data_IF_634524963637
#
_entry.id   IF_634524963637
#
_cell.length_a   1.000
_cell.length_b   1.000
_cell.length_c   1.000
_cell.angle_alpha   90.00
_cell.angle_beta   90.00
_cell.angle_gamma   90.00
#
_symmetry.space_group_name_H-M   'P 1'
#
loop_
_entity.id
_entity.type
_entity.pdbx_description
1 polymer ?
#
# COMPACT_ATOMS: atom_id res chain seq x y z
N UNK A 1 -15.99 14.76 2.13
CA UNK A 1 -15.63 13.54 1.41
C UNK A 1 -14.87 13.83 0.72
N UNK A 2 -13.96 13.53 0.18
CA UNK A 2 -13.68 13.82 -1.44
C UNK A 2 -13.50 12.86 -2.29
N UNK A 3 -14.45 12.41 -3.37
CA UNK A 3 -15.10 11.76 -4.16
C UNK A 3 -13.68 10.81 -4.58
N UNK A 4 -13.15 10.39 -4.43
CA UNK A 4 -12.23 9.44 -4.94
C UNK A 4 -11.39 9.04 -6.34
N UNK A 5 -10.52 9.83 -6.86
CA UNK A 5 -10.21 9.68 -8.69
C UNK A 5 -11.10 8.28 -9.23
N UNK A 6 -10.77 6.87 -8.07
CA UNK A 6 -11.16 5.63 -8.75
C UNK A 6 -12.92 5.67 -9.44
N UNK A 7 -13.47 6.37 -8.37
CA UNK A 7 -14.95 6.84 -8.84
C UNK A 7 -14.78 7.33 -10.25
N UNK A 8 -14.59 8.56 -10.50
CA UNK A 8 -14.46 9.42 -11.31
C UNK A 8 -14.03 8.27 -12.81
N UNK A 9 -12.98 8.04 -12.52
CA UNK A 9 -12.25 7.08 -13.47
C UNK A 9 -13.40 5.73 -14.07
N UNK A 10 -13.81 5.25 -12.79
CA UNK A 10 -14.68 4.34 -13.09
C UNK A 10 -16.15 4.50 -13.91
N UNK A 11 -16.56 5.69 -13.61
CA UNK A 11 -17.84 6.48 -14.36
C UNK A 11 -17.66 7.11 -15.59
N UNK A 12 -16.38 7.83 -16.17
CA UNK A 12 -15.55 7.99 -17.27
C UNK A 12 -16.14 7.09 -18.38
N UNK A 13 -15.17 5.41 -17.77
CA UNK A 13 -14.84 4.68 -18.03
C UNK A 13 -16.15 3.59 -18.93
N UNK A 14 -17.55 3.68 -17.82
CA UNK A 14 -18.69 3.33 -17.95
C UNK A 14 -19.41 3.87 -19.27
N UNK A 15 -19.58 5.56 -19.10
CA UNK A 15 -20.05 6.57 -20.08
C UNK A 15 -19.14 6.11 -21.47
N UNK A 16 -18.00 5.78 -21.53
CA UNK A 16 -17.13 5.79 -22.74
C UNK A 16 -17.76 4.27 -23.22
N UNK A 17 -17.44 3.33 -23.02
CA UNK A 17 -18.22 2.06 -22.97
C UNK A 17 -19.16 2.25 -23.84
N UNK A 18 -20.63 2.67 -22.64
CA UNK A 18 -21.81 2.80 -23.35
C UNK A 18 -22.12 3.92 -24.44
N UNK A 19 -21.28 4.16 -24.69
CA UNK A 19 -21.53 5.91 -25.67
C UNK A 19 -20.56 5.12 -26.74
N UNK A 20 -19.58 3.88 -27.24
CA UNK A 20 -18.89 3.19 -28.02
C UNK A 20 -19.75 2.32 -28.49
N UNK A 21 -20.54 1.22 -27.46
CA UNK A 21 -20.97 0.55 -28.04
C UNK A 21 -22.67 0.88 -28.98
N UNK A 22 -23.24 2.41 -27.91
CA UNK A 22 -24.47 2.64 -28.66
C UNK A 22 -23.77 3.33 -30.14
N UNK A 23 -22.54 4.16 -30.34
CA UNK A 23 -21.94 4.36 -31.68
C UNK A 23 -22.31 3.42 -32.98
N UNK A 24 -21.70 2.12 -32.67
CA UNK A 24 -21.45 0.94 -33.02
C UNK A 24 -22.83 -0.06 -33.60
N UNK A 25 -23.99 0.97 -33.13
CA UNK A 25 -25.44 -0.04 -32.97
C UNK A 25 -25.26 -1.49 -32.38
N UNK A 26 -24.65 -1.76 -31.12
CA UNK A 26 -24.42 -2.90 -31.04
C UNK A 26 -26.14 -2.85 -29.85
N UNK A 27 -27.03 -3.97 -30.06
CA UNK A 27 -28.17 -4.39 -29.68
C UNK A 27 -28.31 -4.39 -28.04
N UNK A 28 -27.44 -4.60 -27.07
CA UNK A 28 -27.47 -3.91 -25.73
C UNK A 28 -26.10 -3.45 -25.04
N UNK A 29 -26.02 -2.01 -25.20
CA UNK A 29 -24.92 -1.71 -24.90
C UNK A 29 -24.29 -1.58 -23.21
N UNK A 30 -25.44 -2.14 -22.44
CA UNK A 30 -25.56 -2.37 -20.91
C UNK A 30 -24.42 -2.98 -21.09
N UNK A 31 -24.33 -4.15 -21.56
CA UNK A 31 -23.05 -5.48 -21.50
C UNK A 31 -21.54 -5.11 -21.25
N UNK A 32 -21.98 -3.93 -22.37
CA UNK A 32 -20.02 -3.11 -22.16
C UNK A 32 -20.07 -2.15 -21.21
N UNK A 33 -21.08 -1.41 -20.43
CA UNK A 33 -21.21 -0.90 -19.02
C UNK A 33 -20.85 -1.66 -18.20
N UNK A 34 -21.31 -3.00 -17.95
CA UNK A 34 -21.06 -4.26 -16.81
C UNK A 34 -19.19 -4.21 -17.09
N UNK A 35 -19.42 -4.68 -18.10
CA UNK A 35 -17.71 -5.43 -18.69
C UNK A 35 -16.74 -3.95 -18.04
N UNK A 36 -16.89 -2.77 -18.46
CA UNK A 36 -16.03 -1.84 -18.05
C UNK A 36 -16.00 -1.73 -16.28
N UNK A 37 -17.39 -2.09 -15.82
CA UNK A 37 -17.37 -1.82 -14.06
C UNK A 37 -15.91 -2.52 -13.64
N UNK A 38 -16.13 -3.90 -14.09
CA UNK A 38 -15.64 -4.92 -13.65
C UNK A 38 -13.89 -4.97 -14.31
N UNK A 39 -13.29 -4.49 -15.54
CA UNK A 39 -12.66 -4.31 -15.75
C UNK A 39 -11.78 -3.22 -15.45
N UNK A 40 -12.48 -2.10 -14.85
CA UNK A 40 -11.68 -0.87 -14.07
C UNK A 40 -10.19 -1.39 -12.68
N UNK A 41 -9.53 -1.70 -13.36
CA UNK A 41 -8.52 -1.65 -12.29
C UNK A 41 -7.77 -0.18 -11.53
N UNK A 42 -7.03 -0.77 -10.14
CA UNK A 42 -6.52 0.66 -9.61
C UNK A 42 -5.25 1.17 -10.52
N UNK A 43 -4.34 0.42 -10.30
CA UNK A 43 -3.17 0.79 -11.67
C UNK A 43 -3.04 0.78 -12.83
N UNK A 44 -2.52 1.30 -13.69
CA UNK A 44 -2.26 0.80 -15.36
C UNK A 44 -1.62 -0.15 -15.37
N UNK A 45 -0.31 -0.83 -14.13
CA UNK A 45 0.23 -1.96 -14.63
C UNK A 45 -0.84 -3.21 -13.79
N UNK A 46 -2.20 -3.60 -13.46
CA UNK A 46 -2.87 -4.62 -13.40
C UNK A 46 -3.78 -4.05 -14.09
N UNK A 47 -4.18 -2.64 -15.09
CA UNK A 47 -5.07 -2.74 -16.28
C UNK A 47 -4.47 -3.52 -17.33
N UNK A 48 -3.08 -3.51 -17.39
CA UNK A 48 -2.38 -4.27 -18.38
C UNK A 48 -2.55 -5.41 -18.44
N UNK A 49 -1.88 -6.41 -17.31
CA UNK A 49 -2.41 -7.80 -16.97
C UNK A 49 -3.69 -8.32 -16.58
N UNK A 50 -4.83 -7.68 -16.28
CA UNK A 50 -6.45 -7.88 -16.07
C UNK A 50 -6.85 -7.92 -17.55
N UNK A 51 -6.41 -6.94 -18.65
CA UNK A 51 -6.81 -6.91 -20.22
C UNK A 51 -6.57 -8.00 -20.52
N UNK A 52 -5.28 -8.76 -20.45
CA UNK A 52 -4.67 -9.97 -20.84
C UNK A 52 -6.29 -11.19 -20.40
N UNK A 53 -5.92 -11.35 -19.58
CA UNK A 53 -6.44 -12.09 -18.26
C UNK A 53 -8.12 -12.24 -18.76
N UNK A 54 -8.25 -11.00 -18.68
CA UNK A 54 -9.85 -10.78 -19.06
C UNK A 54 -10.36 -11.32 -20.67
N UNK A 55 -9.51 -11.43 -21.71
CA UNK A 55 -9.51 -11.91 -22.88
C UNK A 55 -9.25 -12.85 -23.15
N UNK A 56 -8.11 -13.66 -22.38
CA UNK A 56 -8.36 -15.39 -22.10
C UNK A 56 -9.42 -15.94 -21.57
N UNK A 57 -10.03 -14.97 -20.34
CA UNK A 57 -11.30 -15.82 -20.06
C UNK A 57 -12.45 -15.78 -20.33
N UNK A 58 -12.56 -14.54 -20.96
CA UNK A 58 -14.07 -13.97 -22.12
C UNK A 58 -14.25 -15.35 -23.38
N UNK A 59 -12.80 -15.97 -23.68
CA UNK A 59 -13.01 -16.31 -24.63
C UNK A 59 -13.04 -17.81 -24.62
N UNK A 60 -12.39 -18.23 -23.48
CA UNK A 60 -13.66 -19.47 -22.68
C UNK A 60 -14.32 -19.43 -22.21
N UNK A 61 -15.17 -18.18 -21.16
CA UNK A 61 -16.04 -18.62 -21.59
C UNK A 61 -17.59 -18.33 -22.69
N UNK A 62 -16.84 -17.53 -23.61
CA UNK A 62 -17.76 -17.54 -25.11
C UNK A 62 -17.55 -18.95 -25.57
N UNK A 63 -16.38 -19.81 -25.15
CA UNK A 63 -16.31 -21.18 -26.29
C UNK A 63 -17.14 -22.20 -25.53
N UNK A 64 -17.46 -21.96 -24.44
CA UNK A 64 -17.94 -22.75 -23.53
C UNK A 64 -19.95 -23.16 -23.78
N UNK A 65 -20.10 -21.26 -23.49
CA UNK A 65 -21.19 -21.16 -23.64
C UNK A 65 -21.97 -21.41 -25.28
N UNK A 66 -21.16 -21.63 -26.23
CA UNK A 66 -21.66 -22.09 -27.86
C UNK A 66 -21.77 -22.98 -27.61
N UNK A 67 -20.40 -24.10 -27.34
CA UNK A 67 -20.64 -25.17 -27.30
C UNK A 67 -21.89 -26.03 -26.40
N UNK A 68 -22.27 -25.60 -25.21
CA UNK A 68 -22.96 -25.96 -24.21
C UNK A 68 -24.46 -25.88 -24.62
N UNK A 69 -24.70 -24.74 -25.38
CA UNK A 69 -25.87 -24.28 -26.49
C UNK A 69 -26.07 -25.61 -27.75
N UNK A 70 -25.26 -25.72 -28.03
CA UNK A 70 -25.18 -26.36 -29.60
C UNK A 70 -25.31 -27.86 -28.93
N UNK A 71 -24.99 -28.48 -27.92
CA UNK A 71 -25.35 -29.74 -27.38
C UNK A 71 -26.00 -30.07 -26.62
N UNK A 72 -26.64 -29.29 -25.93
CA UNK A 72 -27.51 -29.61 -24.78
C UNK A 72 -28.65 -28.85 -24.32
N UNK A 73 -28.68 -27.09 -25.69
CA UNK A 73 -29.45 -26.54 -25.12
C UNK A 73 -29.61 -25.18 -24.53
N UNK A 74 -30.39 -24.90 -23.49
CA UNK A 74 -30.21 -23.51 -22.68
C UNK A 74 -31.07 -23.71 -21.68
N UNK A 75 -31.68 -24.53 -21.32
CA UNK A 75 -31.88 -25.27 -19.88
C UNK A 75 -31.12 -24.40 -18.54
N UNK A 76 -31.84 -23.78 -17.87
CA UNK A 76 -31.23 -23.39 -16.50
C UNK A 76 -29.90 -23.89 -15.86
N UNK A 77 -30.22 -25.58 -15.61
CA UNK A 77 -29.28 -26.70 -15.11
C UNK A 77 -28.08 -26.26 -16.58
N UNK A 78 -28.23 -26.08 -17.45
CA UNK A 78 -26.92 -26.43 -18.53
C UNK A 78 -26.09 -25.31 -18.23
N UNK A 79 -27.20 -24.32 -17.73
CA UNK A 79 -26.27 -22.87 -18.40
C UNK A 79 -25.65 -22.94 -16.53
N UNK A 80 -26.01 -23.33 -15.79
CA UNK A 80 -25.41 -23.82 -14.00
C UNK A 80 -24.00 -24.49 -14.19
N UNK A 81 -24.20 -26.18 -15.06
CA UNK A 81 -22.99 -26.55 -15.46
C UNK A 81 -22.10 -26.29 -16.20
N UNK A 82 -22.33 -25.32 -17.27
CA UNK A 82 -21.19 -24.27 -17.96
C UNK A 82 -20.60 -23.38 -17.07
N UNK A 83 -21.48 -22.69 -15.92
CA UNK A 83 -20.44 -21.46 -15.35
C UNK A 83 -19.44 -22.91 -14.42
N UNK A 84 -19.71 -23.52 -13.36
CA UNK A 84 -19.09 -24.60 -12.99
C UNK A 84 -18.16 -25.18 -13.76
N UNK A 85 -17.97 -25.30 -14.84
CA UNK A 85 -16.75 -25.72 -15.98
C UNK A 85 -15.71 -24.45 -16.25
N UNK A 86 -16.57 -23.42 -16.17
CA UNK A 86 -16.29 -22.43 -16.53
C UNK A 86 -14.92 -21.63 -15.97
N UNK A 87 -15.88 -21.40 -14.15
CA UNK A 87 -15.21 -21.31 -13.18
C UNK A 87 -13.73 -22.30 -12.93
N UNK A 88 -14.06 -23.47 -13.01
CA UNK A 88 -13.23 -25.26 -12.62
C UNK A 88 -11.81 -24.44 -13.55
N UNK A 89 -11.63 -24.13 -15.04
CA UNK A 89 -11.15 -23.87 -15.81
C UNK A 89 -10.09 -22.74 -15.74
N UNK A 90 -10.91 -21.76 -14.89
CA UNK A 90 -10.05 -20.03 -15.19
C UNK A 90 -9.53 -20.31 -13.69
N UNK A 91 -9.96 -21.08 -12.53
CA UNK A 91 -8.96 -21.71 -11.43
C UNK A 91 -7.59 -21.96 -11.80
N UNK A 92 -8.03 -23.34 -12.87
CA UNK A 92 -6.82 -23.99 -13.11
C UNK A 92 -5.75 -23.10 -13.92
N UNK A 93 -6.21 -22.23 -14.81
CA UNK A 93 -5.65 -21.35 -15.26
C UNK A 93 -5.06 -19.95 -14.58
N UNK A 94 -5.10 -19.95 -13.48
CA UNK A 94 -4.92 -19.12 -12.44
C UNK A 94 -5.20 -17.65 -13.03
N UNK A 95 -6.70 -17.89 -13.73
CA UNK A 95 -8.12 -16.49 -13.89
C UNK A 95 -8.90 -15.83 -12.72
N UNK A 96 -8.34 -15.97 -11.74
CA UNK A 96 -9.25 -15.34 -10.27
C UNK A 96 -9.99 -14.24 -10.31
N UNK A 97 -8.72 -13.18 -10.57
CA UNK A 97 -9.29 -11.67 -11.04
C UNK A 97 -10.07 -11.75 -11.84
N UNK A 98 -10.44 -12.67 -12.56
CA UNK A 98 -11.47 -12.15 -14.29
C UNK A 98 -12.95 -13.15 -14.46
N UNK A 99 -12.98 -14.25 -13.22
CA UNK A 99 -13.83 -15.24 -13.10
C UNK A 99 -15.18 -14.48 -13.69
N UNK A 100 -15.46 -13.23 -12.98
CA UNK A 100 -16.33 -12.37 -12.65
C UNK A 100 -16.85 -12.13 -13.96
N UNK A 101 -16.19 -11.22 -14.89
CA UNK A 101 -16.74 -11.12 -16.17
C UNK A 101 -17.15 -12.14 -17.04
N UNK A 102 -16.24 -13.21 -16.55
CA UNK A 102 -16.43 -14.50 -17.47
C UNK A 102 -17.50 -14.91 -17.86
N UNK A 103 -18.26 -15.27 -16.03
CA UNK A 103 -19.69 -15.59 -16.27
C UNK A 103 -20.70 -15.00 -16.43
N UNK A 104 -20.28 -13.23 -16.48
CA UNK A 104 -21.60 -12.32 -17.13
C UNK A 104 -21.59 -13.16 -18.68
N UNK A 105 -20.33 -13.30 -19.26
CA UNK A 105 -20.46 -13.06 -20.43
C UNK A 105 -20.73 -15.29 -21.16
N UNK A 106 -20.84 -15.70 -19.90
CA UNK A 106 -21.08 -16.92 -20.49
C UNK A 106 -23.46 -16.66 -20.45
N UNK A 107 -23.55 -16.16 -19.37
CA UNK A 107 -24.52 -15.87 -18.96
C UNK A 107 -25.55 -14.95 -20.11
N UNK A 108 -24.41 -14.05 -20.57
CA UNK A 108 -25.26 -12.90 -21.92
C UNK A 108 -25.17 -13.24 -23.47
N UNK A 109 -24.46 -14.66 -23.44
CA UNK A 109 -24.80 -15.52 -24.61
C UNK A 109 -25.73 -16.30 -24.52
N UNK A 110 -25.92 -17.14 -23.38
CA UNK A 110 -26.88 -18.18 -23.46
C UNK A 110 -28.10 -18.23 -23.32
N UNK A 111 -28.30 -16.54 -22.96
CA UNK A 111 -30.19 -15.77 -22.02
C UNK A 111 -30.39 -15.83 -24.07
N UNK A 112 -29.57 -15.59 -25.39
CA UNK A 112 -30.63 -15.25 -26.57
C UNK A 112 -30.96 -16.66 -27.05
N UNK A 113 -32.29 -15.84 -27.54
CA UNK A 113 -33.36 -17.33 -28.09
C UNK A 113 -33.22 -17.52 -29.68
N UNK A 114 -33.10 -16.45 -30.22
CA UNK A 114 -33.13 -16.18 -31.64
C UNK A 114 -32.19 -17.25 -32.57
N UNK A 115 -32.94 -17.57 -33.97
CA UNK A 115 -31.98 -18.68 -34.90
C UNK A 115 -30.65 -17.85 -35.51
N UNK A 116 -30.25 -16.95 -35.64
CA UNK A 116 -28.53 -16.59 -35.34
C UNK A 116 -27.72 -16.77 -34.29
N UNK A 117 -27.71 -17.61 -33.87
CA UNK A 117 -27.10 -17.59 -32.37
C UNK A 117 -26.17 -17.40 -32.25
N UNK A 118 -24.92 -18.29 -33.26
CA UNK A 118 -24.12 -17.51 -33.27
C UNK A 118 -23.35 -16.38 -33.44
N UNK A 119 -23.98 -15.59 -34.18
CA UNK A 119 -23.74 -14.62 -34.78
C UNK A 119 -23.76 -13.12 -33.34
N UNK A 120 -25.04 -13.89 -32.95
CA UNK A 120 -25.32 -13.09 -32.11
C UNK A 120 -24.56 -13.28 -30.42
N UNK A 121 -24.26 -14.64 -30.82
CA UNK A 121 -22.78 -14.82 -29.24
C UNK A 121 -21.64 -13.74 -29.79
N UNK A 122 -21.00 -13.81 -31.27
CA UNK A 122 -19.75 -13.00 -31.70
C UNK A 122 -19.98 -11.53 -31.15
N UNK A 123 -21.47 -11.30 -31.44
CA UNK A 123 -21.82 -9.18 -30.97
C UNK A 123 -21.70 -9.11 -29.85
N UNK A 124 -22.39 -10.19 -28.53
CA UNK A 124 -22.35 -10.41 -27.55
C UNK A 124 -20.55 -10.29 -26.90
N UNK A 125 -19.90 -10.94 -26.69
CA UNK A 125 -18.65 -11.57 -27.10
C UNK A 125 -17.90 -9.85 -27.02
N UNK A 126 -18.21 -9.18 -28.75
CA UNK A 126 -17.36 -7.87 -29.14
C UNK A 126 -17.96 -6.89 -28.04
N UNK A 127 -19.35 -6.85 -27.76
CA UNK A 127 -19.78 -5.64 -27.01
C UNK A 127 -18.91 -6.09 -25.64
N UNK A 128 -18.73 -6.79 -24.95
CA UNK A 128 -18.37 -7.27 -23.35
C UNK A 128 -16.64 -6.49 -23.81
N UNK A 129 -15.95 -6.89 -25.13
CA UNK A 129 -14.66 -6.43 -25.32
C UNK A 129 -14.42 -5.28 -25.48
N UNK A 130 -15.74 -4.23 -25.69
CA UNK A 130 -15.79 -3.18 -26.04
C UNK A 130 -14.98 -2.40 -24.46
N UNK A 131 -16.39 -2.96 -23.41
CA UNK A 131 -16.35 -2.44 -22.32
C UNK A 131 -14.67 -2.47 -21.53
N UNK A 132 -14.36 -3.57 -22.00
CA UNK A 132 -12.93 -4.01 -21.10
C UNK A 132 -11.90 -3.29 -21.84
N UNK A 133 -11.82 -2.70 -23.28
CA UNK A 133 -10.78 -2.34 -23.87
C UNK A 133 -11.09 -0.62 -23.51
N UNK A 134 -12.77 0.37 -23.60
CA UNK A 134 -13.09 0.96 -23.10
C UNK A 134 -12.64 1.52 -21.28
N UNK A 135 -12.52 -0.06 -20.52
CA UNK A 135 -11.90 0.38 -19.10
C UNK A 135 -10.06 0.57 -18.94
N UNK A 136 -9.56 -0.14 -20.04
CA UNK A 136 -8.36 0.10 -20.29
C UNK A 136 -7.79 1.38 -20.71
N UNK A 137 -8.18 2.15 -22.05
CA UNK A 137 -8.11 3.01 -22.33
C UNK A 137 -8.60 3.92 -21.20
N UNK A 138 -9.30 4.27 -20.85
CA UNK A 138 -9.34 5.56 -19.66
C UNK A 138 -8.73 5.09 -18.37
N UNK A 139 -8.21 4.02 -18.24
CA UNK A 139 -6.69 3.99 -17.31
C UNK A 139 -5.95 4.27 -17.45
N UNK A 140 -5.09 4.30 -18.95
CA UNK A 140 -4.39 4.93 -19.60
C UNK A 140 -4.03 6.35 -19.50
N UNK A 141 -5.81 6.73 -20.13
CA UNK A 141 -5.69 8.26 -20.03
C UNK A 141 -5.49 8.94 -18.49
N UNK A 142 -6.02 8.65 -17.81
CA UNK A 142 -6.32 9.31 -16.65
C UNK A 142 -4.59 8.65 -15.59
N UNK A 143 -3.78 9.80 -15.29
CA UNK A 143 -3.00 9.55 -14.98
C UNK A 143 -2.80 8.83 -13.47
N UNK A 144 -2.23 7.92 -13.18
CA UNK A 144 -1.88 7.43 -11.57
C UNK A 144 -2.07 8.85 -11.17
N UNK A 145 -2.75 8.64 -9.38
CA UNK A 145 -2.68 9.18 -8.82
C UNK A 145 -0.95 9.51 -7.88
N UNK A 146 -0.84 10.85 -7.80
CA UNK A 146 0.73 10.73 -6.67
C UNK A 146 1.12 10.04 -5.94
N UNK A 147 0.82 8.61 -5.84
CA UNK A 147 1.29 7.89 -4.80
C UNK A 147 2.41 8.36 -3.98
N UNK A 148 3.48 8.83 -4.71
CA UNK A 148 4.82 8.82 -3.98
C UNK A 148 4.61 10.47 -2.89
N UNK A 149 3.92 11.16 -3.46
CA UNK A 149 3.99 12.33 -2.32
C UNK A 149 3.21 11.91 -1.30
N UNK A 150 1.54 11.72 -1.77
CA UNK A 150 0.97 10.81 -0.76
C UNK A 150 1.64 10.03 0.34
N UNK A 151 1.95 8.66 -0.09
CA UNK A 151 2.95 7.71 0.86
C UNK A 151 3.85 8.71 1.45
N UNK A 152 4.76 9.89 1.34
CA UNK A 152 5.64 10.72 2.11
C UNK A 152 4.95 11.04 3.24
N UNK A 153 3.70 12.05 2.69
CA UNK A 153 3.12 12.61 3.61
C UNK A 153 2.36 12.01 4.72
N UNK A 154 1.79 10.90 4.07
CA UNK A 154 1.29 9.61 5.37
C UNK A 154 2.63 9.24 6.12
N UNK A 155 3.80 8.93 5.76
CA UNK A 155 5.24 8.25 6.72
C UNK A 155 5.34 9.57 7.39
N UNK A 156 5.44 10.69 6.90
CA UNK A 156 5.84 11.73 8.12
C UNK A 156 4.95 12.26 8.77
N UNK A 157 3.45 12.07 8.60
CA UNK A 157 2.40 12.27 9.58
C UNK A 157 2.44 11.01 10.64
N UNK A 158 2.26 9.89 10.02
CA UNK A 158 2.24 8.87 11.00
C UNK A 158 3.50 8.87 11.96
N UNK A 159 4.98 9.23 11.89
CA UNK A 159 6.00 9.18 12.61
C UNK A 159 5.72 10.50 13.28
N UNK A 160 5.33 11.39 12.88
CA UNK A 160 5.30 12.60 14.08
C UNK A 160 4.07 12.67 15.25
N UNK A 161 3.50 11.91 14.70
CA UNK A 161 2.25 11.48 15.75
C UNK A 161 2.30 10.39 16.46
N UNK A 162 3.15 9.05 16.08
CA UNK A 162 4.43 8.01 17.04
C UNK A 162 5.35 8.99 18.13
N UNK A 163 6.27 9.63 17.58
CA UNK A 163 7.04 10.54 18.29
C UNK A 163 6.69 11.52 19.34
N UNK A 164 5.27 11.96 18.63
CA UNK A 164 5.17 13.42 19.75
C UNK A 164 4.22 12.23 21.19
N UNK A 165 3.46 10.85 20.71
CA UNK A 165 3.19 10.01 21.42
C UNK A 165 4.28 9.68 22.98
N UNK A 166 5.32 8.89 22.59
CA UNK A 166 6.70 8.65 22.84
C UNK A 166 6.91 9.90 24.08
N UNK A 167 6.92 10.89 23.56
CA UNK A 167 7.74 12.53 23.85
C UNK A 167 6.43 12.61 25.78
N UNK A 168 5.28 12.42 25.11
CA UNK A 168 4.22 12.51 26.18
C UNK A 168 4.69 11.73 27.01
N UNK A 169 4.84 10.13 26.69
CA UNK A 169 4.71 9.01 27.68
C UNK A 169 5.36 8.99 28.60
N UNK A 170 7.10 9.23 27.98
CA UNK A 170 7.98 9.28 28.94
C UNK A 170 8.07 10.38 29.89
N UNK A 171 7.57 11.31 29.85
CA UNK A 171 7.09 12.55 30.53
C UNK A 171 6.20 12.43 31.62
N UNK A 172 5.38 10.81 31.70
CA UNK A 172 3.91 11.02 32.45
C UNK A 172 2.57 11.81 32.26
N UNK A 173 2.70 12.25 31.08
CA UNK A 173 2.02 13.14 31.06
C UNK A 173 0.13 12.94 30.35
N UNK A 174 0.43 11.38 30.40
CA UNK A 174 -0.75 10.81 29.48
C UNK A 174 -1.87 9.67 30.13
N UNK A 175 -3.00 9.64 30.74
CA UNK A 175 -4.05 9.19 30.97
C UNK A 175 -3.96 7.54 30.44
N UNK A 176 -3.65 6.83 31.13
CA UNK A 176 -3.70 5.40 30.67
C UNK A 176 -4.95 4.70 29.47
N UNK A 177 -5.76 5.37 29.46
CA UNK A 177 -6.77 4.53 28.96
C UNK A 177 -6.63 5.15 27.10
N UNK A 178 -6.13 6.36 26.75
CA UNK A 178 -6.15 7.71 26.03
C UNK A 178 -5.27 7.04 25.29
N UNK A 179 -3.98 6.49 25.55
CA UNK A 179 -2.91 5.85 24.93
C UNK A 179 -2.91 4.74 24.16
N UNK A 180 -4.09 3.79 24.80
CA UNK A 180 -4.07 2.52 24.15
C UNK A 180 -5.05 2.71 22.78
N UNK A 181 -5.94 3.92 23.04
CA UNK A 181 -6.95 3.31 22.11
C UNK A 181 -5.97 4.27 20.54
N UNK A 182 -5.13 5.19 20.86
CA UNK A 182 -4.00 5.89 19.96
C UNK A 182 -3.30 5.13 19.47
N UNK A 183 -2.60 4.03 20.51
CA UNK A 183 -1.57 2.71 19.55
C UNK A 183 -2.35 2.33 18.87
N UNK A 184 -3.55 1.70 19.21
CA UNK A 184 -4.67 0.88 17.84
C UNK A 184 -4.96 1.53 16.83
N UNK A 185 -5.17 3.00 16.38
CA UNK A 185 -5.46 3.83 15.69
C UNK A 185 -4.02 3.96 14.80
N UNK A 186 -2.72 4.00 16.02
CA UNK A 186 -1.35 4.09 15.06
C UNK A 186 -1.44 2.86 14.48
N UNK A 187 -1.87 1.41 15.16
CA UNK A 187 -1.29 0.35 13.89
C UNK A 187 -2.05 0.07 13.14
N UNK A 188 -3.42 0.21 12.98
CA UNK A 188 -4.31 0.56 11.77
C UNK A 188 -3.79 1.29 10.85
N UNK A 189 -3.51 2.77 11.00
CA UNK A 189 -2.61 3.98 9.91
C UNK A 189 -1.45 3.00 9.50
N UNK A 190 -0.53 2.38 9.92
CA UNK A 190 0.66 1.40 9.67
C UNK A 190 0.16 0.60 8.37
N UNK A 191 -0.90 0.01 8.86
CA UNK A 191 -1.06 -1.10 8.02
C UNK A 191 -1.85 -0.43 6.82
N UNK A 192 -2.54 0.52 7.12
CA UNK A 192 -2.64 1.48 5.61
C UNK A 192 -1.35 2.10 5.10
N UNK A 193 -0.58 2.21 5.78
CA UNK A 193 0.61 2.80 4.83
C UNK A 193 1.26 1.79 4.15
N UNK A 194 1.25 0.42 4.81
CA UNK A 194 1.85 -0.33 3.82
C UNK A 194 0.91 -0.87 2.75
N UNK A 195 -0.27 -0.45 2.46
CA UNK A 195 -1.01 -1.06 1.45
C UNK A 195 -0.55 0.16 0.30
N UNK A 196 -0.29 0.92 0.86
CA UNK A 196 -0.16 2.48 0.46
C UNK A 196 1.37 2.22 -0.94
N UNK A 197 2.15 1.77 0.23
CA UNK A 197 3.65 1.79 -0.40
C UNK A 197 3.38 0.59 -1.50
N UNK A 198 2.72 -0.77 -1.28
CA UNK A 198 2.26 -1.67 -2.23
C UNK A 198 2.19 -1.07 -3.15
N UNK A 199 0.85 -0.35 -3.50
CA UNK A 199 0.37 0.71 -4.48
C UNK A 199 1.67 1.16 -5.07
N UNK A 200 2.35 1.89 -4.38
CA UNK A 200 3.48 2.66 -5.20
C UNK A 200 4.83 1.62 -5.80
N UNK A 201 5.03 1.24 -5.18
CA UNK A 201 6.03 -0.71 -5.51
C UNK A 201 5.25 -0.75 -6.90
N UNK A 202 3.95 -1.23 -6.90
CA UNK A 202 3.29 -2.04 -8.38
C UNK A 202 3.14 -0.82 -9.53
N UNK A 203 2.95 0.89 -9.14
CA UNK A 203 3.21 1.72 -10.55
C UNK A 203 4.49 1.96 -11.16
N UNK A 204 3.74 1.41 -12.39
CA UNK A 204 5.23 1.23 -13.44
C UNK A 204 5.97 2.72 -13.80
N UNK A 205 7.40 2.59 -13.95
CA UNK A 205 7.82 3.80 -15.00
C UNK A 205 8.19 3.44 -15.99
N UNK A 206 7.56 4.14 -17.21
CA UNK A 206 7.93 3.90 -18.58
C UNK A 206 9.44 3.88 -18.86
N UNK A 207 9.97 4.73 -18.14
CA UNK A 207 11.77 5.08 -18.82
C UNK A 207 12.20 4.45 -17.94
N UNK A 208 13.60 3.83 -18.63
CA UNK A 208 14.48 2.83 -17.89
C UNK A 208 15.31 3.65 -16.63
N UNK A 209 15.93 5.36 -17.09
CA UNK A 209 16.25 5.93 -15.73
C UNK A 209 15.57 6.32 -14.93
N UNK A 210 14.39 6.38 -15.07
CA UNK A 210 13.38 6.55 -13.43
C UNK A 210 13.04 5.49 -13.12
N UNK A 211 12.96 4.25 -13.67
CA UNK A 211 12.85 2.59 -12.96
C UNK A 211 14.09 3.04 -11.51
N UNK A 212 15.65 3.08 -12.13
CA UNK A 212 16.15 2.95 -11.18
C UNK A 212 16.02 3.89 -9.72
N UNK A 213 15.81 5.17 -10.17
CA UNK A 213 15.52 6.28 -9.17
C UNK A 213 14.26 5.54 -8.23
N UNK A 214 12.98 5.17 -8.78
CA UNK A 214 11.99 4.73 -8.40
C UNK A 214 12.56 3.43 -7.53
N UNK A 215 13.37 2.58 -7.95
CA UNK A 215 13.43 1.43 -7.12
C UNK A 215 14.53 1.67 -6.13
N UNK A 216 15.54 2.98 -5.78
CA UNK A 216 16.30 3.67 -4.88
C UNK A 216 15.05 4.23 -3.71
N UNK A 217 14.38 4.82 -4.27
CA UNK A 217 13.02 5.34 -3.38
C UNK A 217 12.19 4.91 -2.60
N UNK A 218 11.95 3.36 -3.08
CA UNK A 218 11.13 2.38 -2.79
C UNK A 218 12.24 1.80 -1.31
N UNK A 219 13.30 1.42 -1.62
CA UNK A 219 14.39 1.40 -0.24
C UNK A 219 13.98 1.93 0.51
N UNK A 220 14.26 3.32 0.71
CA UNK A 220 14.22 4.50 1.74
C UNK A 220 12.89 4.90 1.75
N UNK A 221 12.02 4.30 1.37
CA UNK A 221 10.25 4.37 1.72
C UNK A 221 9.77 3.26 3.20
N UNK A 222 10.51 2.13 2.43
CA UNK A 222 10.66 0.95 2.77
C UNK A 222 11.08 0.98 4.73
N UNK A 223 12.39 1.44 4.55
CA UNK A 223 13.00 1.92 5.70
C UNK A 223 12.56 2.57 6.60
N UNK A 224 11.73 3.89 5.94
CA UNK A 224 10.93 5.09 6.76
C UNK A 224 10.06 4.10 7.49
N UNK A 225 9.31 3.58 6.91
CA UNK A 225 8.23 2.52 7.39
C UNK A 225 8.27 1.76 8.74
N UNK A 226 9.88 0.93 8.25
CA UNK A 226 10.53 -0.28 9.63
C UNK A 226 10.61 1.03 10.47
N UNK A 227 11.43 1.82 10.17
CA UNK A 227 11.73 2.91 11.15
C UNK A 227 10.85 3.44 12.23
N UNK A 228 9.44 3.44 11.81
CA UNK A 228 7.88 3.91 12.34
C UNK A 228 7.90 3.15 12.52
N UNK A 229 7.47 1.77 12.29
CA UNK A 229 7.63 0.63 13.04
C UNK A 229 8.00 0.27 14.38
N UNK A 230 9.40 0.76 14.46
CA UNK A 230 10.18 0.04 15.53
C UNK A 230 9.83 1.41 16.66
N UNK A 231 9.66 2.84 16.06
CA UNK A 231 8.95 3.41 17.07
C UNK A 231 8.04 3.13 17.89
N UNK A 232 7.00 2.98 16.72
CA UNK A 232 5.14 2.90 17.46
C UNK A 232 5.72 0.90 18.45
N UNK A 233 6.63 0.08 18.41
CA UNK A 233 6.89 -0.21 19.17
C UNK A 233 7.75 -0.65 20.14
N UNK A 234 8.10 0.52 20.26
CA UNK A 234 8.94 1.05 21.54
C UNK A 234 7.88 1.82 22.53
N UNK A 235 7.04 2.73 21.28
CA UNK A 235 5.87 3.42 22.37
C UNK A 235 4.76 2.16 23.17
N UNK A 236 5.00 1.17 22.60
CA UNK A 236 3.90 -0.01 23.28
C UNK A 236 4.58 -1.00 23.99
N UNK A 237 5.37 -0.96 24.27
CA UNK A 237 6.42 -1.82 25.12
C UNK A 237 6.51 -0.98 26.48
N UNK A 238 6.70 0.90 26.67
CA UNK A 238 6.56 1.63 27.14
C UNK A 238 5.00 1.63 27.60
N UNK A 239 4.26 1.95 27.43
CA UNK A 239 2.88 2.03 28.00
C UNK A 239 2.63 0.41 28.29
N UNK A 240 3.23 -0.46 28.02
CA UNK A 240 3.15 -1.87 28.53
C UNK A 240 3.57 -1.73 30.22
N UNK A 241 4.98 -1.53 29.81
CA UNK A 241 5.64 -0.97 31.18
C UNK A 241 5.66 0.49 32.27
N UNK A 242 4.56 0.75 31.79
CA UNK A 242 4.26 2.29 32.80
C UNK A 242 4.30 2.09 34.54
N UNK A 243 3.93 1.72 34.68
CA UNK A 243 4.43 1.09 36.11
C UNK A 243 5.45 0.43 36.96
N UNK A 244 6.01 -0.12 35.92
CA UNK A 244 7.51 -0.50 36.36
C UNK A 244 8.20 0.14 36.37
N UNK A 245 8.29 1.34 34.89
CA UNK A 245 8.74 2.28 34.64
C UNK A 245 8.87 3.15 36.02
N UNK A 246 8.08 3.10 37.00
CA UNK A 246 7.90 3.96 37.94
C UNK A 246 8.86 3.76 39.27
N UNK A 247 8.90 2.31 39.20
CA UNK A 247 9.71 1.33 40.28
C UNK A 247 11.09 1.34 40.20
N UNK A 248 11.49 1.92 39.05
CA UNK A 248 12.67 1.92 38.46
C UNK A 248 13.98 2.94 39.29
N UNK A 249 15.25 3.00 39.18
CA UNK A 249 15.91 3.32 40.15
C UNK A 249 16.21 4.85 38.90
N UNK A 250 16.42 6.36 39.51
CA UNK A 250 16.02 6.98 39.11
C UNK A 250 17.14 7.32 37.78
N UNK A 251 18.49 7.09 38.02
CA UNK A 251 19.60 6.73 37.15
C UNK A 251 19.04 6.39 35.65
N UNK A 252 18.12 4.70 35.71
CA UNK A 252 18.30 4.53 34.63
C UNK A 252 16.57 5.10 34.04
N UNK A 253 15.98 5.14 35.05
CA UNK A 253 14.69 6.12 34.28
C UNK A 253 15.22 7.37 33.10
N UNK A 254 16.14 8.27 34.22
CA UNK A 254 16.78 9.28 33.10
C UNK A 254 17.69 8.90 31.76
N UNK A 255 18.33 7.87 32.37
CA UNK A 255 18.98 7.38 31.01
C UNK A 255 17.75 7.37 29.58
N UNK A 256 16.86 6.09 30.00
CA UNK A 256 15.95 5.99 29.24
C UNK A 256 15.33 7.14 28.43
N UNK A 257 14.96 8.20 29.04
CA UNK A 257 14.30 9.45 28.96
C UNK A 257 15.40 10.19 27.93
N UNK A 258 16.49 10.63 28.02
CA UNK A 258 17.39 10.93 27.53
C UNK A 258 17.84 10.28 25.71
N UNK A 259 17.65 8.87 25.91
CA UNK A 259 18.00 7.67 25.09
C UNK A 259 16.90 8.13 23.89
N UNK A 260 15.82 8.55 24.60
CA UNK A 260 14.44 8.29 23.53
C UNK A 260 14.57 10.03 22.94
N UNK A 261 14.79 10.96 23.92
CA UNK A 261 14.65 12.36 23.26
C UNK A 261 15.85 12.29 22.38
N UNK A 262 16.96 12.16 22.63
CA UNK A 262 17.55 11.66 21.21
C UNK A 262 17.43 10.63 20.63
N UNK A 263 17.13 9.78 20.33
CA UNK A 263 16.48 9.77 19.47
C UNK A 263 15.66 10.07 18.67
N UNK A 264 13.86 10.19 19.43
CA UNK A 264 13.08 11.24 18.61
C UNK A 264 13.63 12.53 17.60
N UNK A 265 14.74 13.57 18.81
CA UNK A 265 15.57 14.37 17.77
C UNK A 265 16.14 14.20 16.59
N UNK A 266 16.89 12.80 16.61
CA UNK A 266 17.08 12.27 15.51
C UNK A 266 16.62 11.43 14.53
N UNK A 267 14.91 10.97 14.77
CA UNK A 267 14.40 11.19 13.86
C UNK A 267 13.82 11.91 12.98
N UNK A 268 13.68 13.25 14.15
CA UNK A 268 13.11 14.18 13.35
C UNK A 268 14.21 14.99 12.60
N UNK A 269 15.34 14.87 12.80
CA UNK A 269 16.18 15.40 11.46
C UNK A 269 16.15 14.55 10.83
N UNK A 270 16.05 13.25 10.49
CA UNK A 270 16.65 12.23 9.08
C UNK A 270 15.82 12.50 8.26
N UNK A 271 14.60 13.13 8.64
CA UNK A 271 13.27 13.02 8.08
C UNK A 271 13.07 14.17 7.54
N UNK A 272 14.01 15.29 8.10
CA UNK A 272 14.06 16.76 7.72
C UNK A 272 15.30 17.14 6.37
N UNK A 273 16.22 16.44 6.59
CA UNK A 273 17.46 15.51 5.85
C UNK A 273 16.71 15.64 4.63
N UNK A 274 15.74 14.48 4.66
CA UNK A 274 15.40 13.51 3.43
C UNK A 274 14.53 14.59 2.70
N UNK A 275 13.68 15.43 3.02
CA UNK A 275 13.10 16.68 2.05
C UNK A 275 14.29 17.75 1.89
N UNK A 276 15.64 17.25 2.39
CA UNK A 276 16.14 18.89 2.30
C UNK A 276 16.24 20.47 2.61
N UNK A 277 15.18 20.30 3.48
CA UNK A 277 15.05 21.81 4.99
C UNK A 277 15.97 22.01 5.42
N UNK A 278 17.14 20.92 5.73
CA UNK A 278 18.10 20.95 6.65
C UNK A 278 19.46 21.14 6.09
N UNK A 279 20.41 22.08 6.13
CA UNK A 279 22.15 21.68 5.08
C UNK A 279 22.19 20.46 5.92
N UNK A 280 23.15 19.79 5.09
CA UNK A 280 23.40 18.28 5.63
C UNK A 280 24.14 18.83 7.21
N UNK A 281 23.81 18.40 8.37
CA UNK A 281 24.66 18.77 9.38
C UNK A 281 25.65 17.54 9.50
N UNK A 282 26.99 18.03 9.68
CA UNK A 282 27.79 16.35 9.27
C UNK A 282 27.42 15.12 10.21
N UNK A 283 27.28 13.74 9.94
CA UNK A 283 26.95 12.85 10.54
C UNK A 283 27.61 12.80 12.14
N UNK A 284 28.05 13.38 12.32
CA UNK A 284 29.06 13.39 13.38
C UNK A 284 28.39 14.06 14.88
N UNK A 285 27.53 15.45 14.70
CA UNK A 285 27.51 15.37 16.05
C UNK A 285 25.92 15.02 17.08
N UNK A 286 24.90 14.84 16.26
CA UNK A 286 23.40 14.10 16.77
C UNK A 286 23.84 12.85 16.37
N UNK A 287 24.28 11.90 15.63
CA UNK A 287 24.56 10.69 15.53
C UNK A 287 25.60 9.81 16.81
N UNK A 288 26.75 11.03 17.27
CA UNK A 288 27.37 10.57 18.12
C UNK A 288 26.69 10.85 19.70
N UNK A 289 26.17 12.06 19.98
CA UNK A 289 25.09 12.11 20.86
C UNK A 289 24.16 10.54 21.01
N UNK A 290 23.70 10.17 20.06
CA UNK A 290 22.94 9.16 20.37
C UNK A 290 23.47 7.98 20.61
N UNK A 291 24.65 7.71 20.29
CA UNK A 291 25.86 6.74 20.11
C UNK A 291 26.06 6.97 22.06
N UNK A 292 26.53 7.93 22.29
CA UNK A 292 26.92 8.06 23.87
C UNK A 292 25.81 8.03 24.82
N UNK A 293 24.37 8.19 24.11
CA UNK A 293 23.38 8.30 24.90
C UNK A 293 23.06 6.94 25.19
N UNK A 294 23.05 5.79 24.27
CA UNK A 294 23.01 4.42 24.06
C UNK A 294 24.15 3.78 24.86
N UNK A 295 25.34 4.28 25.04
CA UNK A 295 26.47 3.62 26.05
C UNK A 295 25.79 4.06 27.20
N UNK A 296 25.59 5.30 27.66
CA UNK A 296 25.10 5.53 28.95
C UNK A 296 24.14 4.37 29.13
N UNK A 297 23.50 4.26 28.21
CA UNK A 297 21.70 3.37 28.93
C UNK A 297 22.44 1.87 28.84
N UNK A 298 23.31 1.28 28.38
CA UNK A 298 23.91 0.43 28.71
C UNK A 298 24.37 0.43 29.95
N UNK A 299 25.57 0.98 30.01
CA UNK A 299 26.10 1.44 31.67
C UNK A 299 25.34 1.33 32.81
N UNK A 300 24.18 2.00 32.48
CA UNK A 300 22.96 2.05 33.67
C UNK A 300 22.72 1.36 33.85
N UNK A 301 22.02 0.02 32.60
CA UNK A 301 21.48 -1.04 32.68
C UNK A 301 21.61 -2.35 33.45
N UNK A 302 23.81 -2.38 33.04
CA UNK A 302 24.57 -3.71 33.86
C UNK A 302 24.36 -3.19 34.92
N UNK A 303 25.19 -2.14 35.76
CA UNK A 303 24.97 -1.28 37.10
C UNK A 303 23.59 -1.75 37.65
N UNK A 304 22.29 -2.12 37.87
CA UNK A 304 21.19 -2.68 37.90
C UNK A 304 20.82 -3.96 37.82
N UNK A 305 21.45 -4.88 37.29
CA UNK A 305 21.59 -6.13 36.52
C UNK A 305 22.15 -7.35 38.17
N UNK A 306 22.19 -6.21 39.31
CA UNK A 306 22.25 -7.38 40.51
C UNK A 306 20.84 -7.81 41.07
N UNK A 307 19.48 -7.96 40.69
CA UNK A 307 18.36 -8.02 41.33
C UNK A 307 17.82 -8.79 40.29
N UNK A 308 17.54 -10.34 40.70
CA UNK A 308 17.01 -11.40 40.07
C UNK A 308 15.22 -10.52 39.80
N UNK A 309 15.27 -10.87 37.96
CA UNK A 309 14.12 -11.25 37.35
C UNK A 309 13.39 -10.06 36.82
N UNK A 310 14.03 -9.01 35.69
CA UNK A 310 13.53 -7.76 35.21
C UNK A 310 13.34 -8.15 33.52
N UNK A 311 12.58 -9.35 33.34
CA UNK A 311 12.69 -9.33 32.09
C UNK A 311 11.78 -8.43 31.11
N UNK A 312 11.20 -7.73 31.68
CA UNK A 312 10.63 -6.71 31.00
C UNK A 312 11.72 -5.28 30.74
N UNK A 313 12.69 -4.76 31.38
CA UNK A 313 13.67 -4.21 31.18
C UNK A 313 14.66 -4.48 29.78
N UNK A 314 14.99 -5.50 29.64
CA UNK A 314 15.59 -6.56 28.72
C UNK A 314 14.61 -6.08 27.13
N UNK A 315 12.97 -6.65 27.55
CA UNK A 315 12.45 -6.02 26.31
C UNK A 315 12.29 -4.60 26.17
N UNK A 316 12.15 -3.70 27.11
CA UNK A 316 12.63 -2.44 26.70
C UNK A 316 13.83 -2.12 25.67
N UNK A 317 14.74 -2.38 26.54
CA UNK A 317 16.07 -2.00 26.11
C UNK A 317 16.42 -2.40 24.67
N UNK A 318 15.76 -3.69 24.33
CA UNK A 318 16.24 -3.98 23.07
C UNK A 318 15.31 -3.28 22.39
N UNK A 319 14.19 -2.74 22.42
CA UNK A 319 13.42 -2.35 21.80
C UNK A 319 13.97 -0.71 21.51
N UNK A 320 14.46 -0.62 22.53
CA UNK A 320 14.87 1.07 21.95
C UNK A 320 16.21 0.97 21.02
N UNK A 321 17.24 0.10 21.52
CA UNK A 321 18.72 -0.66 20.98
C UNK A 321 17.82 -1.18 19.56
N UNK A 322 17.34 -1.65 19.00
CA UNK A 322 16.86 -2.07 17.67
C UNK A 322 15.85 -0.99 16.70
N UNK A 323 15.54 0.25 17.77
CA UNK A 323 15.03 1.19 17.15
C UNK A 323 16.25 2.27 16.39
N UNK A 324 16.74 2.55 17.74
CA UNK A 324 18.56 3.00 17.20
C UNK A 324 19.06 2.74 15.94
N UNK A 325 19.39 1.05 15.62
CA UNK A 325 20.12 0.64 14.87
C UNK A 325 19.57 0.77 13.54
N UNK A 326 17.52 0.58 13.33
CA UNK A 326 17.00 0.72 11.96
C UNK A 326 17.20 2.15 11.91
N UNK A 327 17.72 3.21 12.52
CA UNK A 327 17.33 4.30 12.54
C UNK A 327 18.43 4.70 12.26
N UNK A 328 20.08 4.61 12.37
CA UNK A 328 21.31 4.83 12.02
C UNK A 328 21.31 4.02 10.45
N UNK A 329 20.44 3.02 10.37
CA UNK A 329 20.27 2.09 8.90
C UNK A 329 19.65 2.87 8.02
N UNK A 330 18.82 3.92 8.63
CA UNK A 330 17.98 4.56 7.72
C UNK A 330 18.74 6.13 7.19
N UNK A 331 19.63 6.46 8.31
CA UNK A 331 20.52 7.74 7.61
C UNK A 331 21.59 7.49 6.80
N UNK A 332 22.23 6.13 7.03
CA UNK A 332 23.23 5.81 5.91
C UNK A 332 22.95 5.48 4.50
N UNK A 333 21.17 4.87 4.55
CA UNK A 333 20.77 4.78 3.06
C UNK A 333 20.09 6.00 2.52
N UNK A 334 20.12 7.69 3.30
CA UNK A 334 19.66 8.91 3.12
C UNK A 334 21.03 9.59 2.40
N UNK A 335 22.21 9.13 3.31
CA UNK A 335 23.14 9.68 2.89
C UNK A 335 23.65 9.19 1.50
N UNK A 336 23.56 7.97 1.72
CA UNK A 336 24.12 7.51 0.13
C UNK A 336 22.85 7.92 -1.07
N UNK A 337 21.77 8.15 -0.78
CA UNK A 337 20.38 9.10 -1.71
C UNK A 337 21.53 10.77 -2.04
N UNK A 338 21.36 11.03 -1.23
CA UNK A 338 22.40 12.22 -1.44
C UNK A 338 23.40 12.79 -2.10
N UNK A 339 24.27 11.80 -1.57
CA UNK A 339 25.45 11.76 -2.22
C UNK A 339 25.41 11.68 -3.97
N UNK A 340 25.03 10.26 -4.27
CA UNK A 340 24.65 10.15 -5.65
C UNK A 340 23.69 11.03 -6.61
N UNK A 341 22.99 11.25 -5.92
CA UNK A 341 21.62 11.85 -6.55
C UNK A 341 21.07 12.69 -6.24
N UNK A 342 21.25 14.37 -6.01
CA UNK A 342 20.75 15.82 -5.86
C UNK A 342 19.40 16.31 -6.65
N UNK A 343 18.32 15.11 -6.61
CA UNK A 343 16.80 15.66 -7.49
C UNK A 343 16.52 16.77 -6.98
N UNK A 344 16.41 18.07 -7.46
CA UNK A 344 16.21 19.19 -7.15
C UNK A 344 14.62 19.12 -7.13
N UNK A 345 14.06 18.49 -8.00
CA UNK A 345 12.69 17.99 -8.20
C UNK A 345 11.99 17.38 -6.96
N UNK A 346 12.47 16.18 -6.49
CA UNK A 346 11.81 15.83 -5.10
C UNK A 346 11.92 16.48 -3.71
N UNK A 347 12.52 17.27 -3.89
CA UNK A 347 13.26 18.64 -2.29
C UNK A 347 12.02 19.58 -2.57
N UNK A 348 11.76 20.21 -3.99
CA UNK A 348 10.99 20.91 -4.59
C UNK A 348 9.39 20.48 -4.39
N UNK A 349 9.15 19.15 -4.92
CA UNK A 349 7.85 18.76 -4.80
C UNK A 349 7.52 18.20 -3.71
N UNK A 350 7.96 18.08 -2.90
CA UNK A 350 7.61 17.40 -1.36
C UNK A 350 7.90 18.93 -0.11
N UNK A 351 8.75 19.39 -0.13
CA UNK A 351 8.53 20.72 0.58
C UNK A 351 7.75 21.46 0.38
N UNK A 352 7.01 21.98 -0.53
CA UNK A 352 5.74 22.39 -1.21
C UNK A 352 4.30 22.36 -0.60
N UNK A 353 4.44 22.45 0.93
CA UNK A 353 3.93 22.67 2.08
C UNK A 353 4.30 22.60 3.66
#
# INVERSE_FOLDING_TARGET
>A
MKLGARIFKTGIAVTLALFLASLLHFPSPVFAGISAVFAMQPTIYRSYLSLIEQVQANIIGAAFAIIAVLLFGRDPFIIGLTLMIVIALCLKMRLESTISVALVTVIAIMEYTDREFIKFAVIRFSTIMLGVFAAFIVNLIFLPPKYEKRLYAQINENTENILKWIRIHIRHASEHHILKEDIEKMKEDMTKLEHLYLMYKEERTYSRKNRFQKSRKLVLYRQMIVVANRALDTLKILHRFENELYHMPLELQQAIRSQLDSLLHYHEQILLKFIGKTKCHPRTETAMETHQERTRLIEAFYAHHQQKNEYYLFSLIGAIIDYSEQLEHLDKLIDSFQHYHHDAALVKNLASH
#
